data_IF_893150732540
#
_entry.id   IF_893150732540
#
_cell.length_a   1.000
_cell.length_b   1.000
_cell.length_c   1.000
_cell.angle_alpha   90.00
_cell.angle_beta   90.00
_cell.angle_gamma   90.00
#
_symmetry.space_group_name_H-M   'P 1'
#
loop_
_entity.id
_entity.type
_entity.pdbx_description
1 polymer ?
#
# COMPACT_ATOMS: atom_id res chain seq x y z
N UNK A 1 14.46 -12.59 10.75
CA UNK A 1 15.04 -12.15 9.58
C UNK A 1 15.09 -12.88 8.48
N UNK A 2 14.18 -14.69 8.92
CA UNK A 2 14.28 -15.52 7.86
C UNK A 2 12.79 -15.31 6.85
N UNK A 3 12.42 -14.21 7.31
CA UNK A 3 10.81 -13.73 6.43
C UNK A 3 11.35 -12.38 5.32
N UNK A 4 12.79 -11.57 5.83
CA UNK A 4 12.75 -10.38 5.20
C UNK A 4 14.60 -10.66 4.56
N UNK A 5 14.18 -9.81 2.99
CA UNK A 5 15.07 -9.72 2.57
C UNK A 5 15.60 -7.99 2.54
N UNK A 6 16.97 -8.07 3.77
CA UNK A 6 16.92 -6.70 4.27
C UNK A 6 17.91 -5.81 3.51
N UNK A 7 17.45 -4.45 2.95
CA UNK A 7 18.20 -3.46 2.35
C UNK A 7 19.34 -3.19 2.91
N UNK A 8 20.57 -2.97 2.12
CA UNK A 8 21.60 -2.93 2.72
C UNK A 8 22.47 -1.35 1.87
N UNK A 9 23.95 -1.30 2.25
CA UNK A 9 24.22 -0.08 1.44
C UNK A 9 24.91 -0.68 -0.14
N UNK A 10 25.23 -2.11 -0.26
CA UNK A 10 25.18 -2.71 -1.07
C UNK A 10 24.24 -2.35 -2.29
N UNK A 11 23.19 -3.14 -1.67
CA UNK A 11 21.68 -2.37 -2.76
C UNK A 11 21.24 -0.84 -3.11
N UNK A 12 22.09 -0.15 -2.11
CA UNK A 12 21.94 1.63 -2.11
C UNK A 12 22.83 2.04 -3.25
N UNK A 13 24.17 1.17 -3.42
CA UNK A 13 25.18 2.28 -4.50
C UNK A 13 24.38 1.80 -5.81
N UNK A 14 24.79 0.58 -6.24
CA UNK A 14 24.21 0.64 -7.89
C UNK A 14 22.89 1.70 -8.19
N UNK A 15 22.12 2.20 -7.41
CA UNK A 15 20.96 2.91 -8.07
C UNK A 15 21.09 4.55 -7.49
N UNK A 16 21.84 4.77 -6.69
CA UNK A 16 22.13 5.96 -6.45
C UNK A 16 22.80 6.67 -6.65
N UNK A 17 22.42 7.28 -7.70
CA UNK A 17 23.49 8.33 -8.58
C UNK A 17 24.42 9.55 -8.32
N UNK A 18 25.35 9.50 -8.35
CA UNK A 18 26.03 10.46 -7.86
C UNK A 18 26.40 11.85 -9.06
N UNK A 19 25.91 13.35 -8.21
CA UNK A 19 26.23 14.53 -9.27
C UNK A 19 26.77 15.44 -8.11
N UNK A 20 27.65 16.24 -8.49
CA UNK A 20 28.31 17.32 -7.75
C UNK A 20 27.81 18.40 -7.36
N UNK A 21 27.71 18.46 -6.03
CA UNK A 21 26.16 19.75 -5.79
C UNK A 21 25.08 19.06 -5.22
N UNK A 22 24.37 17.86 -5.98
CA UNK A 22 23.26 16.87 -5.24
C UNK A 22 23.83 16.39 -3.81
N UNK A 23 22.43 16.52 -3.26
CA UNK A 23 22.27 15.99 -1.95
C UNK A 23 20.91 14.92 -2.53
N UNK A 24 20.79 13.69 -2.34
CA UNK A 24 19.37 13.14 -2.71
C UNK A 24 18.92 12.16 -1.54
N UNK A 25 17.90 11.82 -1.64
CA UNK A 25 17.27 11.10 0.47
C UNK A 25 17.51 9.88 0.26
N UNK A 26 17.91 9.40 -0.99
CA UNK A 26 18.86 7.57 -0.62
C UNK A 26 20.10 8.55 0.25
N UNK A 27 20.37 8.98 0.08
CA UNK A 27 21.74 9.48 0.85
C UNK A 27 21.83 9.71 2.47
N UNK A 28 20.29 9.90 2.80
CA UNK A 28 19.72 10.26 4.44
C UNK A 28 18.55 9.60 4.92
N UNK A 29 18.40 8.21 3.69
CA UNK A 29 17.40 7.11 4.35
C UNK A 29 18.20 6.23 5.22
N UNK A 30 17.62 6.29 6.60
CA UNK A 30 18.35 5.23 7.50
C UNK A 30 18.35 3.74 6.78
N UNK A 31 19.28 3.19 7.15
CA UNK A 31 19.64 1.11 6.91
C UNK A 31 19.71 0.31 7.74
N UNK A 32 18.98 -0.58 7.69
CA UNK A 32 18.82 -1.66 8.72
C UNK A 32 20.01 -2.01 9.61
N UNK A 33 20.08 -1.33 10.80
CA UNK A 33 21.52 -1.47 12.01
C UNK A 33 20.64 -2.61 12.82
N UNK A 34 21.35 -3.85 12.73
CA UNK A 34 21.01 -4.56 13.86
C UNK A 34 20.85 -6.35 13.37
N UNK A 35 21.33 -7.50 14.89
CA UNK A 35 21.01 -8.96 14.12
C UNK A 35 19.70 -9.10 14.29
N UNK A 36 18.34 -8.34 14.81
CA UNK A 36 17.25 -9.13 14.73
C UNK A 36 16.36 -7.90 13.83
N UNK A 37 15.04 -8.12 13.69
CA UNK A 37 13.89 -7.09 13.10
C UNK A 37 13.78 -5.87 14.30
N UNK A 38 13.49 -6.53 15.37
CA UNK A 38 13.33 -5.85 16.93
C UNK A 38 14.39 -4.61 17.25
N UNK A 39 15.77 -5.40 17.20
CA UNK A 39 16.78 -4.52 16.94
C UNK A 39 16.96 -3.16 15.90
N UNK A 40 16.46 -3.42 14.74
CA UNK A 40 17.16 -2.41 13.76
C UNK A 40 15.80 -1.81 13.63
N UNK A 41 14.60 -1.72 14.06
CA UNK A 41 13.51 -0.89 14.29
C UNK A 41 13.81 -0.22 15.53
N UNK A 42 14.24 -0.66 16.42
CA UNK A 42 14.74 0.31 17.95
C UNK A 42 15.59 1.27 17.67
N UNK A 43 17.03 0.61 16.56
CA UNK A 43 17.81 1.42 16.38
C UNK A 43 17.23 2.41 15.31
N UNK A 44 16.60 2.17 14.60
CA UNK A 44 15.81 3.48 13.66
C UNK A 44 14.70 4.32 14.46
N UNK A 45 14.17 4.01 15.26
CA UNK A 45 13.32 4.43 16.23
C UNK A 45 14.37 5.60 16.89
N UNK A 46 15.36 5.13 17.47
CA UNK A 46 16.00 6.37 18.15
C UNK A 46 16.68 7.16 17.11
N UNK A 47 17.15 6.57 15.56
CA UNK A 47 17.57 7.56 14.80
C UNK A 47 16.35 8.76 14.66
N UNK A 48 15.64 8.66 15.00
CA UNK A 48 14.54 9.42 14.88
C UNK A 48 13.33 8.85 13.52
N UNK A 49 13.69 7.89 13.42
CA UNK A 49 12.94 6.78 11.86
C UNK A 49 11.27 7.45 12.58
N UNK A 50 10.47 7.44 11.94
CA UNK A 50 8.94 7.86 11.33
C UNK A 50 8.17 6.48 10.55
N UNK A 51 8.73 6.55 9.76
CA UNK A 51 8.61 5.70 8.63
C UNK A 51 9.47 4.52 8.44
N UNK A 52 9.00 3.58 7.37
CA UNK A 52 9.55 2.04 7.15
C UNK A 52 9.15 1.63 5.61
N UNK A 53 9.55 1.99 5.27
CA UNK A 53 9.57 1.47 3.40
C UNK A 53 9.85 0.03 3.51
N UNK A 54 8.72 -0.75 2.94
CA UNK A 54 8.46 -2.34 3.29
C UNK A 54 7.85 -2.60 1.79
N UNK A 55 8.91 -3.31 1.25
CA UNK A 55 8.16 -4.23 -0.31
C UNK A 55 8.03 -5.54 0.02
N UNK A 56 6.63 -5.59 -0.86
CA UNK A 56 6.02 -6.83 -1.05
C UNK A 56 5.62 -7.62 -2.54
N UNK A 57 6.55 -8.01 -2.63
CA UNK A 57 6.73 -8.49 -3.94
C UNK A 57 6.18 -10.03 -4.66
N UNK A 58 4.94 -10.13 -4.44
CA UNK A 58 4.09 -11.21 -4.82
C UNK A 58 3.04 -11.11 -5.86
N UNK A 59 2.75 -11.88 -6.21
CA UNK A 59 1.69 -11.79 -7.43
C UNK A 59 0.84 -12.76 -7.45
N UNK A 60 0.41 -13.86 -5.86
CA UNK A 60 -0.11 -15.07 -6.37
C UNK A 60 -1.70 -14.36 -5.51
N UNK A 61 -1.92 -13.36 -5.10
CA UNK A 61 -3.26 -13.34 -4.83
C UNK A 61 -4.08 -12.71 -6.27
N UNK A 62 -3.50 -11.76 -7.28
CA UNK A 62 -4.13 -11.43 -8.01
C UNK A 62 -4.51 -12.89 -9.20
N UNK A 63 -3.29 -13.69 -8.81
CA UNK A 63 -3.77 -14.95 -9.62
C UNK A 63 -4.18 -15.88 -9.45
N UNK A 64 -4.68 -15.86 -7.56
CA UNK A 64 -6.15 -16.45 -7.50
C UNK A 64 -7.25 -16.17 -7.06
N UNK A 65 -7.24 -14.91 -7.74
CA UNK A 65 -8.52 -14.27 -8.17
C UNK A 65 -8.56 -13.93 -9.67
N UNK A 66 -8.20 -14.83 -10.50
CA UNK A 66 -8.13 -15.22 -11.71
C UNK A 66 -7.82 -13.74 -12.49
N UNK A 67 -7.02 -13.21 -12.04
CA UNK A 67 -6.14 -12.14 -12.54
C UNK A 67 -5.20 -12.17 -13.42
N UNK A 68 -4.29 -11.44 -14.04
CA UNK A 68 -2.92 -11.47 -14.19
C UNK A 68 -1.84 -11.23 -13.19
N UNK A 69 -1.05 -12.28 -13.10
CA UNK A 69 0.23 -11.64 -12.68
C UNK A 69 1.20 -11.00 -12.80
N UNK A 70 2.22 -10.29 -12.16
CA UNK A 70 3.34 -9.29 -12.06
C UNK A 70 3.42 -7.78 -11.23
N UNK A 71 2.75 -8.49 -9.94
CA UNK A 71 2.87 -7.45 -8.88
C UNK A 71 4.30 -7.00 -8.28
N UNK A 72 5.08 -7.91 -8.58
CA UNK A 72 6.28 -8.80 -8.21
C UNK A 72 7.54 -7.43 -8.07
N UNK A 73 7.33 -6.33 -8.61
CA UNK A 73 9.09 -5.86 -8.99
C UNK A 73 8.46 -4.16 -8.52
N UNK A 74 7.33 -3.70 -8.04
CA UNK A 74 6.78 -2.47 -7.82
C UNK A 74 7.57 -1.42 -7.27
N UNK A 75 8.44 -2.37 -6.00
CA UNK A 75 9.19 -1.56 -5.10
C UNK A 75 10.34 -1.59 -5.62
N UNK A 76 10.87 -2.46 -5.81
CA UNK A 76 12.32 -2.11 -6.80
C UNK A 76 12.75 -1.13 -8.00
N UNK A 77 11.15 -1.33 -8.69
CA UNK A 77 10.64 0.17 -9.70
C UNK A 77 10.76 1.75 -9.22
N UNK A 78 9.76 1.83 -7.59
CA UNK A 78 10.04 2.85 -6.87
C UNK A 78 11.52 3.39 -6.29
N UNK A 79 12.12 2.08 -6.02
CA UNK A 79 13.43 2.52 -5.55
C UNK A 79 14.20 3.43 -5.86
N UNK A 80 14.19 2.84 -7.58
CA UNK A 80 15.18 3.43 -8.31
C UNK A 80 15.00 4.89 -8.78
N UNK A 81 13.59 5.50 -8.33
CA UNK A 81 13.51 7.39 -8.52
C UNK A 81 13.44 7.51 -6.71
N UNK A 82 12.82 7.17 -5.95
CA UNK A 82 12.42 7.87 -5.11
C UNK A 82 13.90 7.64 -3.96
N UNK A 83 14.50 6.96 -4.31
CA UNK A 83 16.27 7.68 -3.46
C UNK A 83 16.98 8.80 -4.26
N UNK A 84 16.73 8.64 -5.35
CA UNK A 84 17.50 9.67 -6.32
C UNK A 84 16.51 11.27 -6.41
N UNK A 85 15.14 11.54 -5.64
CA UNK A 85 14.90 12.66 -5.67
C UNK A 85 15.61 13.79 -4.53
N UNK A 86 15.77 14.87 -4.86
CA UNK A 86 16.67 15.97 -4.21
C UNK A 86 16.05 15.56 -2.65
N UNK A 87 17.06 15.66 -1.81
CA UNK A 87 17.10 16.30 -0.54
C UNK A 87 17.16 17.16 -0.33
N UNK A 88 16.47 17.95 0.30
CA UNK A 88 15.58 19.59 0.02
C UNK A 88 15.13 20.13 1.02
N UNK A 89 14.81 21.55 1.05
CA UNK A 89 13.87 22.37 2.16
C UNK A 89 12.94 21.69 2.26
N UNK A 90 12.21 21.02 1.24
CA UNK A 90 10.94 20.48 1.33
C UNK A 90 11.00 18.82 2.02
N UNK A 91 11.76 18.20 2.09
CA UNK A 91 12.13 17.20 2.55
C UNK A 91 13.44 16.43 2.55
N UNK A 92 13.78 15.97 3.95
CA UNK A 92 15.26 15.81 3.60
C UNK A 92 15.46 14.24 3.65
N UNK A 93 14.69 13.08 4.11
CA UNK A 93 14.63 11.51 3.95
C UNK A 93 15.09 11.02 5.25
N UNK A 94 15.50 11.67 6.50
CA UNK A 94 16.13 11.45 7.60
C UNK A 94 15.32 10.51 8.72
N UNK A 95 14.27 10.77 9.06
CA UNK A 95 13.03 10.14 9.29
C UNK A 95 12.67 8.74 8.70
N UNK A 96 13.07 8.07 7.61
CA UNK A 96 12.56 7.03 7.29
C UNK A 96 13.87 5.96 6.62
N UNK A 97 13.03 5.36 7.55
CA UNK A 97 14.08 3.20 7.05
C UNK A 97 13.69 2.65 6.04
N UNK A 98 14.84 2.47 5.16
CA UNK A 98 14.82 1.60 3.89
C UNK A 98 15.02 -0.07 4.60
N UNK A 99 13.68 -0.66 4.59
CA UNK A 99 13.86 -1.83 5.58
C UNK A 99 14.66 -3.07 4.55
N UNK A 100 13.80 -3.22 3.03
CA UNK A 100 13.67 -3.78 2.13
C UNK A 100 12.41 -4.88 2.00
N UNK A 101 12.06 -5.88 1.54
CA UNK A 101 11.27 -6.79 0.93
C UNK A 101 10.84 -8.35 1.65
N UNK A 102 9.63 -8.37 1.92
CA UNK A 102 9.14 -9.40 2.12
C UNK A 102 10.04 -10.52 1.36
N UNK A 103 10.35 -11.93 2.24
CA UNK A 103 10.74 -13.14 1.24
C UNK A 103 9.64 -13.97 0.80
N UNK A 104 9.27 -14.06 -0.32
CA UNK A 104 8.02 -15.22 -0.27
C UNK A 104 8.45 -16.60 -1.46
N UNK A 105 9.97 -16.67 -1.65
CA UNK A 105 10.60 -17.48 -2.38
C UNK A 105 10.29 -19.23 -2.20
N UNK A 106 9.85 -18.90 -1.13
CA UNK A 106 9.17 -20.60 -0.35
C UNK A 106 8.06 -20.83 -0.30
N UNK A 107 7.43 -19.66 -0.41
CA UNK A 107 5.91 -19.82 -0.36
C UNK A 107 4.86 -19.91 -2.28
N UNK A 108 5.80 -18.90 -2.79
CA UNK A 108 5.21 -18.75 -4.02
C UNK A 108 5.36 -19.89 -5.06
N UNK A 109 3.86 -20.17 -5.61
CA UNK A 109 3.52 -21.48 -5.93
C UNK A 109 3.91 -20.96 -7.63
N UNK A 110 4.66 -22.15 -8.64
CA UNK A 110 5.20 -21.97 -10.04
C UNK A 110 4.03 -21.39 -10.68
N UNK A 111 4.22 -20.99 -12.12
CA UNK A 111 3.81 -20.39 -13.22
C UNK A 111 2.30 -21.31 -13.78
N UNK A 112 2.09 -22.40 -13.54
CA UNK A 112 1.43 -23.85 -13.74
C UNK A 112 0.61 -23.97 -12.49
N UNK A 113 0.64 -23.36 -11.27
CA UNK A 113 -0.10 -23.24 -9.89
C UNK A 113 -1.84 -23.51 -10.14
N UNK A 114 -2.43 -24.75 -9.98
CA UNK A 114 -3.90 -24.16 -9.56
C UNK A 114 -4.51 -23.08 -8.63
N UNK A 115 -5.71 -22.79 -8.76
CA UNK A 115 -6.05 -21.64 -7.76
C UNK A 115 -6.17 -22.38 -6.63
N UNK A 116 -6.27 -23.18 -6.08
CA UNK A 116 -6.43 -23.94 -4.67
C UNK A 116 -4.92 -24.02 -3.87
N UNK A 117 -3.88 -23.77 -4.83
CA UNK A 117 -1.84 -24.11 -4.57
C UNK A 117 -2.12 -22.36 -4.66
N UNK A 118 -2.85 -21.69 -5.13
CA UNK A 118 -2.78 -19.90 -5.26
C UNK A 118 -3.57 -19.37 -3.63
N UNK A 119 -4.36 -20.48 -3.85
CA UNK A 119 -5.27 -19.52 -2.21
C UNK A 119 -4.30 -19.97 -0.80
N UNK A 120 -3.82 -21.02 -1.18
CA UNK A 120 -3.29 -21.79 0.14
C UNK A 120 -1.78 -20.76 0.21
N UNK A 121 -0.99 -20.94 -0.88
CA UNK A 121 0.03 -19.59 -0.55
C UNK A 121 -0.37 -18.00 0.03
N UNK A 122 -1.46 -17.81 -0.60
CA UNK A 122 -2.09 -16.26 0.10
C UNK A 122 -2.25 -16.29 1.52
N UNK A 123 -2.73 -17.37 1.83
CA UNK A 123 -3.15 -17.29 3.55
C UNK A 123 -1.59 -17.68 4.01
N UNK A 124 -0.61 -18.71 3.06
CA UNK A 124 0.65 -18.55 4.62
C UNK A 124 1.47 -17.37 4.17
N UNK A 125 1.45 -16.18 2.73
CA UNK A 125 1.99 -14.94 2.90
C UNK A 125 1.77 -14.44 3.75
N UNK A 126 -0.20 -14.21 4.31
CA UNK A 126 -0.11 -13.56 4.80
C UNK A 126 -0.15 -13.49 6.43
N UNK A 127 0.44 -14.69 7.03
CA UNK A 127 1.43 -14.88 8.42
C UNK A 127 2.58 -13.82 8.06
N UNK A 128 3.35 -13.91 7.35
CA UNK A 128 4.54 -13.24 6.99
C UNK A 128 4.29 -11.93 7.08
N UNK A 129 3.49 -11.52 6.39
CA UNK A 129 2.62 -10.00 6.44
C UNK A 129 2.71 -9.35 8.18
N UNK A 130 1.82 -10.40 8.37
CA UNK A 130 0.97 -10.06 10.19
C UNK A 130 2.62 -9.91 10.62
N UNK A 131 3.40 -10.49 10.48
CA UNK A 131 4.79 -10.90 11.53
C UNK A 131 5.59 -9.50 11.23
N UNK A 132 5.87 -9.49 9.97
CA UNK A 132 6.81 -7.80 10.27
C UNK A 132 5.86 -6.90 10.24
N UNK A 133 4.75 -6.89 9.98
CA UNK A 133 3.96 -5.35 9.85
C UNK A 133 3.71 -5.33 11.48
N UNK A 134 3.12 -6.29 12.12
CA UNK A 134 2.80 -6.11 13.66
C UNK A 134 4.37 -5.62 14.35
N UNK A 135 5.69 -6.36 14.06
CA UNK A 135 6.87 -5.68 14.59
C UNK A 135 6.98 -3.99 14.36
N UNK A 136 6.70 -3.56 13.15
CA UNK A 136 7.18 -2.33 12.83
C UNK A 136 5.97 -1.12 13.24
N UNK A 137 4.96 -1.74 13.70
CA UNK A 137 3.60 -0.64 14.32
C UNK A 137 4.10 -0.79 15.64
N UNK A 138 4.18 -2.01 16.61
CA UNK A 138 4.49 -2.17 17.62
C UNK A 138 5.92 -1.25 18.06
N UNK A 139 6.84 -1.08 17.32
CA UNK A 139 8.07 -0.35 17.51
C UNK A 139 7.90 1.13 17.62
N UNK A 140 6.36 1.30 17.38
CA UNK A 140 5.73 2.51 16.86
C UNK A 140 6.45 3.39 15.63
N UNK A 141 6.11 2.34 14.90
CA UNK A 141 6.89 2.95 13.53
C UNK A 141 5.43 3.00 12.09
N UNK A 142 5.41 3.48 10.95
CA UNK A 142 4.45 3.99 10.36
C UNK A 142 4.86 3.28 8.91
N UNK A 143 4.44 1.51 8.53
CA UNK A 143 4.95 1.23 7.47
C UNK A 143 3.89 1.81 6.32
N UNK A 144 5.29 1.76 5.28
CA UNK A 144 4.62 2.17 3.69
C UNK A 144 5.18 1.12 3.64
N UNK A 145 4.43 0.67 2.76
CA UNK A 145 3.88 -0.82 2.33
C UNK A 145 3.47 -0.93 0.62
N UNK A 146 4.69 -1.65 -0.23
CA UNK A 146 4.61 -0.63 -1.29
C UNK A 146 4.66 -2.43 -2.50
N UNK A 147 3.78 -2.64 -3.34
CA UNK A 147 3.47 -3.91 -4.18
C UNK A 147 2.85 -5.11 -3.53
N UNK A 148 2.80 -6.03 -4.23
CA UNK A 148 2.09 -7.51 -3.76
C UNK A 148 1.05 -7.04 -4.81
N UNK A 149 -0.16 -8.08 -4.38
CA UNK A 149 -1.67 -7.90 -4.57
C UNK A 149 -2.03 -7.27 -3.61
N UNK A 150 -3.78 -6.92 -3.84
CA UNK A 150 -4.35 -5.89 -2.50
C UNK A 150 -4.53 -7.19 -1.57
N UNK A 151 -4.55 -8.91 -1.84
CA UNK A 151 -4.94 -9.62 -1.05
C UNK A 151 -3.91 -8.87 0.79
N UNK A 152 -2.51 -8.51 0.66
CA UNK A 152 -1.95 -8.18 1.33
C UNK A 152 -2.54 -7.25 2.60
N UNK A 153 -3.68 -6.32 2.31
CA UNK A 153 -4.66 -5.96 3.36
C UNK A 153 -4.97 -6.23 4.19
N UNK A 154 -5.20 -7.81 4.06
CA UNK A 154 -5.85 -8.63 5.30
C UNK A 154 -4.72 -8.84 6.51
N UNK A 155 -3.32 -9.03 6.10
CA UNK A 155 -2.43 -9.30 6.80
C UNK A 155 -2.16 -7.80 7.51
N UNK A 156 -1.91 -6.89 6.71
CA UNK A 156 -1.98 -5.48 7.07
C UNK A 156 -3.02 -5.05 7.99
N UNK A 157 -3.80 -5.16 8.07
CA UNK A 157 -5.02 -5.13 8.88
C UNK A 157 -5.09 -5.96 10.35
N UNK A 158 -5.17 -7.22 10.05
CA UNK A 158 -4.80 -8.14 11.34
C UNK A 158 -3.19 -7.35 11.73
N UNK A 159 -2.01 -6.78 11.07
CA UNK A 159 -1.13 -6.07 12.07
C UNK A 159 -1.50 -4.92 12.83
N UNK A 160 -2.38 -4.16 12.47
CA UNK A 160 -2.84 -3.02 12.98
C UNK A 160 -3.24 -3.52 14.70
N UNK A 161 -4.50 -4.89 14.35
CA UNK A 161 -5.09 -4.93 15.38
C UNK A 161 -4.17 -6.00 16.44
N UNK A 162 -3.15 -6.14 16.31
CA UNK A 162 -2.15 -6.54 17.02
C UNK A 162 -1.57 -5.88 17.47
N UNK A 163 -1.16 -5.02 16.99
CA UNK A 163 -0.11 -3.67 17.67
C UNK A 163 -0.93 -2.54 18.40
N UNK A 164 -1.92 -2.26 18.02
CA UNK A 164 -2.42 -1.60 18.42
C UNK A 164 -4.14 -1.71 19.73
N UNK A 165 -4.12 -3.29 19.57
CA UNK A 165 -5.34 -4.39 20.10
C UNK A 165 -6.92 -3.72 19.68
N UNK A 166 -6.80 -3.25 18.75
CA UNK A 166 -8.04 -2.30 18.52
C UNK A 166 -8.30 -2.73 16.89
N UNK A 167 -9.23 -2.95 16.15
CA UNK A 167 -9.35 -2.97 14.45
C UNK A 167 -9.48 -1.64 13.84
N UNK A 168 -9.35 -1.71 13.08
CA UNK A 168 -8.98 -0.69 11.66
C UNK A 168 -9.57 0.05 11.09
N UNK A 169 -10.10 1.62 10.93
CA UNK A 169 -10.94 2.35 10.24
C UNK A 169 -9.93 2.00 8.60
N UNK A 170 -10.28 1.60 8.11
CA UNK A 170 -10.12 1.68 5.97
C UNK A 170 -10.94 2.52 5.52
N UNK A 171 -9.92 2.89 4.62
CA UNK A 171 -10.39 3.55 3.49
C UNK A 171 -9.20 3.47 2.17
N UNK A 172 -10.30 2.32 1.20
CA UNK A 172 -9.32 2.44 0.02
C UNK A 172 -10.26 3.05 -1.56
N UNK A 173 -8.83 3.94 -1.65
CA UNK A 173 -9.09 4.39 -3.33
C UNK A 173 -9.12 3.18 -4.13
N UNK A 174 -9.86 2.95 -4.67
CA UNK A 174 -10.09 1.36 -5.75
C UNK A 174 -11.54 1.62 -6.56
N UNK A 175 -11.29 0.81 -7.92
CA UNK A 175 -12.40 0.76 -8.75
C UNK A 175 -13.43 -0.86 -8.21
N UNK A 176 -13.04 -1.45 -7.23
CA UNK A 176 -13.09 -2.65 -6.43
C UNK A 176 -13.24 -1.89 -5.20
N UNK A 177 -14.23 -2.98 -4.72
CA UNK A 177 -14.62 -2.96 -2.97
C UNK A 177 -13.72 -4.09 -2.50
N UNK A 178 -13.22 -4.81 -3.53
CA UNK A 178 -12.46 -6.05 -2.57
C UNK A 178 -12.91 -6.47 -1.05
N UNK A 179 -14.48 -6.31 -1.09
CA UNK A 179 -15.16 -7.39 -0.41
C UNK A 179 -15.69 -8.81 -0.32
N UNK A 180 -15.23 -9.29 -1.55
CA UNK A 180 -15.62 -10.36 -2.20
C UNK A 180 -15.96 -11.16 -0.87
N UNK A 181 -16.62 -12.35 -1.60
CA UNK A 181 -16.76 -13.95 -0.71
C UNK A 181 -15.37 -14.58 -0.49
N UNK A 182 -15.34 -14.87 0.64
CA UNK A 182 -14.25 -15.67 1.20
C UNK A 182 -14.36 -17.02 0.83
N UNK A 183 -13.85 -17.74 -0.66
CA UNK A 183 -13.91 -18.65 -0.87
C UNK A 183 -12.54 -19.26 -0.87
N UNK A 184 -11.66 -18.84 -0.51
CA UNK A 184 -10.03 -18.91 -0.24
C UNK A 184 -9.69 -17.61 -0.64
N UNK A 185 -8.04 -17.27 -0.28
CA UNK A 185 -7.34 -15.94 0.30
C UNK A 185 -7.15 -15.33 -1.72
N UNK A 186 -7.46 -14.17 -1.67
CA UNK A 186 -6.88 -13.89 -2.82
C UNK A 186 -6.91 -12.40 -2.98
N UNK A 187 -6.83 -11.39 -4.01
CA UNK A 187 -6.55 -9.97 -4.09
C UNK A 187 -7.74 -9.08 -3.61
N UNK A 188 -8.63 -9.60 -4.32
CA UNK A 188 -10.11 -9.23 -3.96
C UNK A 188 -11.19 -9.33 -2.84
N UNK A 189 -10.65 -10.32 -1.54
CA UNK A 189 -11.19 -10.46 -0.67
C UNK A 189 -10.57 -10.01 0.79
N UNK A 190 -9.66 -9.29 0.89
CA UNK A 190 -8.95 -8.82 1.74
C UNK A 190 -9.26 -7.84 2.97
N UNK A 191 -10.40 -7.62 2.55
CA UNK A 191 -11.07 -6.55 3.49
C UNK A 191 -11.91 -7.64 4.04
N UNK A 192 -13.02 -8.10 3.22
CA UNK A 192 -13.93 -8.80 4.00
C UNK A 192 -13.50 -10.39 4.85
N UNK A 193 -12.46 -10.73 4.72
CA UNK A 193 -11.16 -11.76 5.94
C UNK A 193 -11.17 -10.53 6.76
N UNK A 194 -10.64 -9.47 6.57
CA UNK A 194 -9.94 -8.64 8.36
C UNK A 194 -11.61 -8.28 8.98
N UNK A 195 -12.87 -8.15 8.03
CA UNK A 195 -13.78 -7.94 8.85
C UNK A 195 -14.34 -9.33 9.72
N UNK A 196 -14.24 -10.27 8.47
CA UNK A 196 -14.97 -11.49 10.10
C UNK A 196 -13.81 -11.87 10.32
N UNK A 197 -12.56 -11.36 11.00
CA UNK A 197 -11.60 -11.35 11.86
C UNK A 197 -11.66 -10.40 12.94
N UNK A 198 -12.35 -9.94 12.95
CA UNK A 198 -12.39 -8.42 13.83
C UNK A 198 -11.61 -7.56 13.86
N UNK A 199 -10.83 -7.58 12.69
CA UNK A 199 -9.71 -6.70 12.68
C UNK A 199 -10.27 -5.13 11.79
N UNK A 200 -11.09 -5.13 11.34
CA UNK A 200 -11.72 -4.03 10.39
C UNK A 200 -12.63 -3.97 11.12
N UNK A 201 -13.60 -2.51 11.54
CA UNK A 201 -14.55 -2.05 11.70
C UNK A 201 -15.38 -0.82 11.31
N UNK A 202 -14.47 -0.25 10.22
CA UNK A 202 -15.37 0.89 9.64
C UNK A 202 -14.57 0.61 8.04
N UNK A 203 -15.39 0.92 6.82
CA UNK A 203 -14.66 0.80 5.91
C UNK A 203 -15.52 1.42 4.73
N UNK A 204 -14.74 2.13 4.07
CA UNK A 204 -15.18 3.12 3.14
C UNK A 204 -14.21 3.25 1.69
N UNK A 205 -15.07 3.45 0.50
CA UNK A 205 -14.45 2.82 -0.79
C UNK A 205 -14.45 4.43 -1.88
N UNK A 206 -13.52 4.87 -1.68
CA UNK A 206 -13.14 6.19 -3.26
C UNK A 206 -13.34 5.67 -4.42
N UNK A 207 -13.77 5.82 -5.36
CA UNK A 207 -13.56 5.81 -6.64
C UNK A 207 -14.27 4.43 -6.93
N UNK A 208 -14.93 3.89 -6.19
CA UNK A 208 -15.63 2.28 -6.54
C UNK A 208 -16.21 2.69 -8.15
N UNK A 209 -15.85 1.80 -8.65
CA UNK A 209 -16.51 1.54 -10.12
C UNK A 209 -17.74 0.80 -10.67
N UNK A 210 -19.06 1.82 -10.56
CA UNK A 210 -20.08 1.24 -10.45
C UNK A 210 -20.45 -0.15 -11.41
N UNK A 211 -19.29 -0.54 -12.10
CA UNK A 211 -20.25 -1.59 -13.27
C UNK A 211 -18.93 -2.61 -13.02
N UNK A 212 -17.55 -2.54 -11.76
CA UNK A 212 -16.66 -3.43 -12.12
C UNK A 212 -16.84 -4.38 -10.44
N UNK A 213 -18.12 -4.28 -9.78
CA UNK A 213 -18.14 -4.69 -8.74
C UNK A 213 -20.29 -5.45 -8.72
N UNK A 214 -19.99 -6.64 -8.43
CA UNK A 214 -21.39 -7.74 -8.86
C UNK A 214 -22.16 -6.89 -7.41
N UNK A 215 -23.39 -7.21 -7.65
CA UNK A 215 -24.42 -6.85 -6.75
C UNK A 215 -24.61 -7.58 -5.59
N UNK A 216 -24.30 -9.08 -5.49
CA UNK A 216 -23.75 -9.33 -4.51
C UNK A 216 -22.51 -9.18 -3.63
N UNK A 217 -21.48 -8.64 -3.82
CA UNK A 217 -20.27 -7.88 -3.92
C UNK A 217 -20.88 -6.59 -2.89
N UNK A 218 -21.84 -5.52 -3.50
CA UNK A 218 -21.96 -4.64 -3.18
C UNK A 218 -23.25 -4.81 -1.42
N UNK A 219 -24.06 -5.56 -1.99
CA UNK A 219 -24.73 -5.80 -0.59
C UNK A 219 -23.93 -6.44 0.21
N UNK A 220 -22.99 -7.80 0.42
CA UNK A 220 -21.80 -7.65 1.62
C UNK A 220 -21.21 -6.90 1.91
N UNK A 221 -21.04 -5.69 1.01
CA UNK A 221 -20.53 -4.59 1.50
C UNK A 221 -21.37 -3.66 2.68
N UNK A 222 -22.48 -3.61 1.96
CA UNK A 222 -23.62 -2.77 2.45
C UNK A 222 -23.79 -3.19 4.17
N UNK A 223 -24.00 -4.99 4.00
CA UNK A 223 -24.50 -5.42 5.31
C UNK A 223 -22.97 -5.23 6.48
N UNK A 224 -22.08 -5.26 6.30
CA UNK A 224 -21.31 -4.92 7.18
C UNK A 224 -20.89 -3.27 7.41
N UNK A 225 -21.79 -2.75 6.93
CA UNK A 225 -22.18 -0.94 7.21
C UNK A 225 -20.74 -0.40 6.34
N UNK A 226 -20.20 -0.94 5.06
CA UNK A 226 -19.34 -0.24 4.56
C UNK A 226 -19.94 0.64 3.38
N UNK A 227 -19.15 1.85 3.10
CA UNK A 227 -19.78 3.28 2.12
C UNK A 227 -18.85 3.09 1.26
N UNK A 228 -18.79 4.59 -0.15
CA UNK A 228 -18.54 4.50 -0.94
C UNK A 228 -18.62 5.57 -1.86
N UNK A 229 -17.98 6.25 -2.64
CA UNK A 229 -18.10 7.16 -3.35
C UNK A 229 -17.94 6.69 -4.60
N UNK A 230 -18.45 6.58 -6.07
CA UNK A 230 -18.16 6.38 -6.88
C UNK A 230 -17.21 6.95 -8.08
N UNK A 231 -16.44 6.74 -8.70
CA UNK A 231 -15.77 7.04 -9.88
C UNK A 231 -16.83 7.93 -10.68
N UNK A 232 -18.01 7.58 -10.73
CA UNK A 232 -18.90 7.97 -11.93
C UNK A 232 -19.16 9.55 -11.34
N UNK A 233 -19.61 9.29 -9.99
CA UNK A 233 -20.57 10.80 -9.00
C UNK A 233 -19.46 11.63 -9.04
N UNK A 234 -17.98 11.50 -9.11
CA UNK A 234 -17.01 12.67 -8.64
C UNK A 234 -16.60 13.12 -10.09
N UNK A 235 -16.16 12.46 -10.71
CA UNK A 235 -15.02 12.59 -12.07
C UNK A 235 -15.87 12.49 -13.51
N UNK A 236 -17.03 11.72 -13.20
CA UNK A 236 -17.89 11.72 -14.81
C UNK A 236 -19.00 12.60 -14.22
N UNK A 237 -20.08 12.93 -13.29
CA UNK A 237 -21.41 13.34 -13.87
C UNK A 237 -21.00 14.70 -12.75
N UNK A 238 -19.91 15.02 -11.88
CA UNK A 238 -19.90 15.80 -11.16
C UNK A 238 -20.81 15.83 -10.11
N UNK A 239 -21.55 15.67 -9.65
CA UNK A 239 -22.27 15.40 -8.27
C UNK A 239 -21.88 15.35 -6.92
N UNK A 240 -20.82 15.19 -7.11
CA UNK A 240 -19.54 15.52 -5.83
C UNK A 240 -18.37 15.76 -5.73
N UNK A 241 -17.75 16.76 -5.09
CA UNK A 241 -16.21 17.20 -5.42
C UNK A 241 -15.51 16.34 -5.08
N UNK A 242 -14.33 15.99 -5.43
CA UNK A 242 -13.58 15.47 -4.74
C UNK A 242 -13.27 15.98 -3.35
N UNK A 243 -12.32 17.12 -3.15
CA UNK A 243 -12.67 17.90 -1.89
C UNK A 243 -13.63 17.61 -1.12
N UNK A 244 -14.93 17.75 -1.21
CA UNK A 244 -16.45 17.37 -0.30
C UNK A 244 -16.17 16.02 -0.15
N UNK A 245 -15.78 15.22 -0.90
CA UNK A 245 -15.55 13.80 -0.51
C UNK A 245 -14.48 13.18 0.37
N UNK A 246 -13.29 13.74 0.07
CA UNK A 246 -12.01 13.70 1.05
C UNK A 246 -12.45 14.70 2.61
N UNK A 247 -13.17 15.79 2.66
CA UNK A 247 -13.47 16.07 3.75
C UNK A 247 -14.93 15.10 4.66
N UNK A 248 -15.59 14.74 3.95
CA UNK A 248 -16.39 13.52 4.77
C UNK A 248 -15.85 12.45 4.84
N UNK A 249 -14.86 11.95 4.05
CA UNK A 249 -14.13 10.93 4.43
C UNK A 249 -13.56 10.86 5.41
N UNK A 250 -12.25 12.20 5.40
CA UNK A 250 -11.78 12.20 6.70
C UNK A 250 -12.11 12.82 8.21
N UNK A 251 -13.59 13.37 7.86
CA UNK A 251 -14.39 13.33 8.95
C UNK A 251 -14.91 12.15 9.62
N UNK A 252 -15.44 11.25 8.61
CA UNK A 252 -16.06 10.19 9.19
C UNK A 252 -14.78 8.97 10.09
N UNK A 253 -13.58 8.79 9.18
CA UNK A 253 -12.53 7.97 10.03
C UNK A 253 -11.96 8.36 11.25
N UNK A 254 -12.23 9.71 10.81
CA UNK A 254 -11.43 10.66 12.77
C UNK A 254 -12.57 10.15 14.12
N UNK A 255 -14.02 10.49 13.56
CA UNK A 255 -15.31 10.10 14.08
C UNK A 255 -15.24 8.64 15.05
N UNK A 256 -14.64 7.72 14.26
CA UNK A 256 -14.34 6.21 14.72
C UNK A 256 -13.37 6.33 15.93
N UNK A 257 -12.39 7.32 15.87
CA UNK A 257 -11.63 6.92 16.72
C UNK A 257 -10.32 5.48 16.73
N UNK A 258 -10.67 5.16 15.81
CA UNK A 258 -9.70 4.29 15.55
C UNK A 258 -8.31 4.45 14.59
N UNK A 259 -7.27 3.64 14.52
CA UNK A 259 -6.18 3.96 13.83
C UNK A 259 -6.94 3.35 12.39
N UNK A 260 -6.13 4.14 11.70
CA UNK A 260 -6.72 4.42 9.70
C UNK A 260 -5.64 4.22 9.01
N UNK A 261 -6.46 3.01 8.47
CA UNK A 261 -5.15 1.87 7.39
C UNK A 261 -5.58 2.95 5.82
N UNK A 262 -4.67 3.40 5.59
CA UNK A 262 -5.34 4.19 3.87
C UNK A 262 -4.34 3.08 3.05
N UNK A 263 -5.37 2.89 2.25
CA UNK A 263 -5.04 2.11 1.02
C UNK A 263 -5.18 2.75 -0.10
N UNK A 264 -4.67 2.15 -1.16
CA UNK A 264 -4.27 2.63 -2.63
C UNK A 264 -4.17 1.41 -3.35
N UNK A 265 -5.15 1.25 -4.30
CA UNK A 265 -5.21 0.53 -5.38
C UNK A 265 -4.97 0.66 -6.86
N UNK A 266 -3.77 0.96 -7.07
CA UNK A 266 -3.23 1.48 -8.46
C UNK A 266 -4.13 0.90 -9.64
N UNK A 267 -4.91 0.27 -9.37
CA UNK A 267 -5.82 -0.20 -11.16
C UNK A 267 -6.75 1.06 -10.85
N UNK A 268 -6.75 1.85 -10.19
CA UNK A 268 -7.71 3.08 -10.00
C UNK A 268 -7.39 4.29 -10.72
N UNK A 269 -5.63 4.48 -10.78
CA UNK A 269 -5.47 5.25 -11.61
C UNK A 269 -4.99 4.80 -12.81
N UNK A 270 -5.41 5.98 -13.90
CA UNK A 270 -5.60 6.37 -15.15
C UNK A 270 -4.20 5.59 -15.60
N UNK A 271 -4.36 4.54 -16.65
CA UNK A 271 -3.50 3.92 -17.72
C UNK A 271 -1.94 3.64 -16.54
N UNK A 272 -2.43 2.95 -15.61
CA UNK A 272 -1.20 2.81 -14.86
C UNK A 272 -1.33 1.20 -14.80
N UNK A 273 0.26 0.81 -15.16
CA UNK A 273 0.82 -0.58 -15.25
C UNK A 273 -0.11 -1.36 -13.88
N UNK A 274 -0.76 -2.41 -14.26
CA UNK A 274 -1.66 -2.90 -13.38
C UNK A 274 -2.08 -4.51 -14.18
N UNK A 275 -2.46 -5.10 -13.35
CA UNK A 275 -3.26 -6.36 -13.72
C UNK A 275 -4.39 -6.43 -14.27
N UNK A 276 -5.52 -5.37 -13.69
CA UNK A 276 -6.70 -4.43 -14.01
C UNK A 276 -6.61 -3.05 -14.92
N UNK A 277 -5.93 -2.76 -15.15
CA UNK A 277 -5.60 -1.24 -15.40
C UNK A 277 -6.47 -0.67 -16.31
N UNK A 278 -7.23 0.39 -15.90
CA UNK A 278 -8.11 1.49 -16.24
C UNK A 278 -7.63 2.64 -16.96
N UNK A 279 -8.16 2.87 -18.45
CA UNK A 279 -7.89 3.66 -19.35
C UNK A 279 -8.70 5.14 -19.03
N UNK A 280 -9.90 4.88 -18.26
CA UNK A 280 -10.63 6.03 -17.50
C UNK A 280 -10.63 5.70 -16.34
N UNK A 281 -9.26 6.03 -15.50
CA UNK A 281 -9.49 6.36 -13.91
C UNK A 281 -8.85 7.11 -13.89
N UNK A 282 -8.95 7.53 -12.25
CA UNK A 282 -8.36 8.86 -11.39
C UNK A 282 -7.48 9.25 -11.80
N UNK A 283 -7.09 10.51 -11.85
CA UNK A 283 -5.71 11.29 -11.98
C UNK A 283 -4.85 11.26 -11.44
N UNK A 284 -3.42 10.60 -11.60
CA UNK A 284 -2.49 10.42 -10.07
C UNK A 284 -2.04 11.47 -9.48
N UNK A 285 -2.61 12.92 -9.70
CA UNK A 285 -2.73 13.97 -9.08
C UNK A 285 -3.64 14.14 -8.11
N UNK A 286 -4.86 13.02 -8.38
CA UNK A 286 -6.37 13.39 -7.26
C UNK A 286 -5.79 12.18 -6.72
N UNK A 287 -5.15 11.01 -6.70
CA UNK A 287 -4.87 9.84 -6.15
C UNK A 287 -3.92 10.48 -4.86
N UNK A 288 -2.59 11.49 -5.09
CA UNK A 288 -1.44 11.86 -4.36
C UNK A 288 -2.53 12.90 -3.74
N UNK A 289 -3.33 13.63 -3.58
CA UNK A 289 -4.45 14.74 -3.24
C UNK A 289 -4.89 13.73 -1.84
N UNK A 290 -5.73 12.84 -2.59
CA UNK A 290 -6.45 11.73 -1.19
C UNK A 290 -5.54 11.11 -0.61
N UNK A 291 -4.08 10.54 -0.53
CA UNK A 291 -2.86 10.23 0.20
C UNK A 291 -3.07 11.54 0.89
N UNK A 292 -2.47 12.38 0.51
CA UNK A 292 -1.76 13.68 1.17
C UNK A 292 -3.12 14.29 2.54
N UNK A 293 -4.30 14.53 2.07
CA UNK A 293 -5.53 14.73 2.35
C UNK A 293 -5.37 13.49 3.65
N UNK A 294 -5.70 12.41 3.69
CA UNK A 294 -5.92 11.53 4.61
C UNK A 294 -4.82 11.44 5.75
N UNK A 295 -3.79 11.35 5.12
CA UNK A 295 -2.42 11.45 5.91
C UNK A 295 -2.36 12.51 6.66
N UNK A 296 -2.77 13.46 6.46
CA UNK A 296 -3.00 14.71 6.79
C UNK A 296 -3.63 14.98 7.98
N UNK A 297 -5.03 14.10 8.13
CA UNK A 297 -5.89 14.60 8.88
C UNK A 297 -6.56 13.37 9.44
N UNK A 298 -5.79 12.25 9.20
CA UNK A 298 -6.08 11.04 10.19
C UNK A 298 -5.37 10.59 10.97
N UNK A 299 -5.17 9.85 11.79
CA UNK A 299 -4.59 9.14 12.58
C UNK A 299 -3.89 7.65 12.12
N UNK A 300 -3.22 7.81 10.61
CA UNK A 300 -2.88 6.73 9.99
C UNK A 300 -1.69 5.43 10.91
N UNK A 301 -2.14 4.11 10.81
CA UNK A 301 -1.34 3.20 10.85
C UNK A 301 -0.15 2.65 10.45
N UNK A 302 -0.52 2.79 8.97
CA UNK A 302 0.22 2.58 7.63
C UNK A 302 -0.52 3.40 6.14
N UNK A 303 0.35 3.56 5.49
CA UNK A 303 0.03 3.21 3.69
C UNK A 303 0.32 1.94 2.97
N UNK A 304 -0.58 1.25 2.63
CA UNK A 304 -0.25 0.38 1.13
C UNK A 304 -0.58 0.93 -0.54
N UNK A 305 0.38 0.60 -1.15
CA UNK A 305 0.85 0.98 -2.44
C UNK A 305 0.32 -0.44 -3.25
N UNK A 306 -1.09 -0.95 -3.53
CA UNK A 306 -1.14 -2.47 -4.11
C UNK A 306 -1.28 -2.70 -5.70
N UNK A 307 -1.16 -3.58 -6.03
CA UNK A 307 -0.87 -3.92 -7.52
C UNK A 307 -0.38 -3.52 -8.23
N UNK A 308 0.46 -2.51 -8.48
CA UNK A 308 1.67 -2.06 -9.30
C UNK A 308 2.38 -3.55 -9.97
N UNK A 309 1.93 -3.43 -11.81
CA UNK A 309 2.60 -4.20 -12.08
C UNK A 309 3.58 -3.62 -13.49
N UNK A 310 4.69 -3.82 -13.22
CA UNK A 310 5.33 -2.83 -14.51
C UNK A 310 5.42 -3.65 -15.38
N UNK A 311 5.57 -4.95 -15.48
CA UNK A 311 5.32 -5.50 -16.93
C UNK A 311 4.17 -6.10 -17.85
N UNK A 312 3.15 -5.81 -17.18
CA UNK A 312 1.78 -4.92 -17.38
C UNK A 312 1.59 -3.55 -18.78
N UNK A 313 2.64 -3.03 -18.67
CA UNK A 313 2.67 -1.77 -19.41
C UNK A 313 2.55 -2.14 -20.72
N UNK A 314 1.93 -1.39 -21.83
CA UNK A 314 1.73 -2.05 -22.85
C UNK A 314 2.74 -1.70 -23.77
N UNK A 315 3.77 -0.65 -23.57
CA UNK A 315 4.72 -0.57 -24.48
C UNK A 315 5.98 -1.30 -23.24
N UNK A 316 5.94 -2.47 -22.69
CA UNK A 316 6.62 -3.22 -22.59
C UNK A 316 7.26 -2.98 -21.10
N UNK A 317 7.87 -3.70 -20.41
CA UNK A 317 8.44 -4.01 -19.19
C UNK A 317 9.27 -2.35 -18.43
N UNK A 318 9.96 -2.04 -19.72
CA UNK A 318 10.93 -1.23 -19.60
C UNK A 318 10.14 0.14 -18.89
N UNK A 319 9.21 0.15 -19.77
CA UNK A 319 8.44 1.75 -19.94
C UNK A 319 7.39 1.37 -18.58
N UNK A 320 6.85 0.35 -17.95
CA UNK A 320 6.40 0.32 -16.70
C UNK A 320 6.87 0.58 -15.13
N UNK A 321 8.40 -0.22 -15.83
CA UNK A 321 9.36 0.06 -14.11
C UNK A 321 9.42 1.94 -14.30
N UNK A 322 9.91 2.55 -15.86
CA UNK A 322 9.71 3.75 -15.24
C UNK A 322 8.83 4.59 -14.81
N UNK A 323 7.37 4.25 -15.37
CA UNK A 323 5.90 5.00 -15.06
C UNK A 323 5.66 4.40 -13.71
N UNK A 324 5.43 3.37 -13.34
CA UNK A 324 5.10 2.93 -11.91
C UNK A 324 6.31 3.22 -11.08
N UNK A 325 7.68 3.45 -11.28
CA UNK A 325 8.32 4.23 -10.00
C UNK A 325 8.64 5.24 -9.95
N UNK A 326 7.95 6.22 -11.00
CA UNK A 326 7.44 7.59 -11.46
C UNK A 326 6.38 7.76 -10.10
N UNK A 327 5.00 6.96 -10.66
CA UNK A 327 3.91 7.02 -9.90
C UNK A 327 3.97 6.82 -8.44
N UNK A 328 4.64 5.59 -7.76
CA UNK A 328 4.68 4.97 -6.44
C UNK A 328 5.92 6.02 -6.15
N UNK A 329 6.76 7.15 -6.40
CA UNK A 329 7.82 7.64 -5.53
C UNK A 329 6.78 9.02 -5.08
N UNK A 330 5.59 9.79 -5.98
CA UNK A 330 4.76 11.09 -5.77
C UNK A 330 3.94 10.71 -4.54
N UNK A 331 3.34 9.40 -4.66
CA UNK A 331 2.20 8.95 -3.41
C UNK A 331 3.08 8.70 -2.47
N UNK A 332 4.12 8.03 -2.31
CA UNK A 332 4.63 8.04 -1.21
C UNK A 332 5.42 9.28 -0.68
N UNK A 333 5.68 10.88 -1.31
CA UNK A 333 6.12 11.68 -1.03
C UNK A 333 4.96 12.64 -0.59
N UNK A 334 3.84 12.18 -1.04
CA UNK A 334 2.43 12.71 -1.12
C UNK A 334 1.72 12.42 0.48
N UNK A 335 2.20 11.18 1.33
CA UNK A 335 1.80 10.15 2.16
C UNK A 335 2.83 10.92 3.63
N UNK A 336 4.10 11.16 2.97
CA UNK A 336 5.30 11.66 3.87
C UNK A 336 4.71 12.85 4.39
N UNK A 337 4.38 13.72 3.53
CA UNK A 337 4.29 15.08 3.65
C UNK A 337 2.91 15.38 4.09
N UNK A 338 2.27 14.59 3.91
CA UNK A 338 1.06 14.21 4.62
C UNK A 338 0.58 14.00 6.35
N UNK A 339 1.55 13.57 6.42
CA UNK A 339 2.18 13.26 7.54
C UNK A 339 2.84 13.85 8.92
N UNK A 340 3.56 14.94 7.89
CA UNK A 340 4.41 16.11 8.47
C UNK A 340 3.56 16.94 8.39
N UNK A 341 2.49 17.53 8.13
CA UNK A 341 1.51 18.55 7.98
C UNK A 341 0.62 18.24 9.35
N UNK A 342 0.49 16.84 9.79
CA UNK A 342 -0.65 16.24 9.94
C UNK A 342 -1.01 17.11 11.63
N UNK A 343 -2.75 17.56 11.01
CA UNK A 343 -2.69 18.39 12.20
C UNK A 343 -3.42 18.26 13.60
N UNK A 344 -2.53 18.27 14.76
CA UNK A 344 -2.70 17.74 16.54
C UNK A 344 -1.91 16.32 16.88
N UNK A 345 -1.07 16.32 16.55
CA UNK A 345 0.33 15.97 17.31
C UNK A 345 0.45 16.18 18.29
#
# INVERSE_FOLDING_TARGET
MQHLIIFSAKDMTPILGKRPGETRLGNHFLLPEGPTLVAILESAKAQGARFVLLGVGEDAGPRANLGRGGATNAFEAMLKYLVNLQSNRFYRGDDCLLLGQLDFGDLLPGEDADVDALRAAVAAMDERVIEVASAIMEAGLEPIVIGGGHNNAFGLLMSVKNAFGRPAAAVNLDPHSDFRLREGRHSGNGFSYAAASGALDFYHVLGLHELKNSEANLEQLAAFGGSWHTLQQIWVRGELSLDDALKHIGKTLRATGLPVALELDLDAIANMPSSAMTAAGVPLLDAARYISHIARHCDCAYLHLAEAAPSCHDSGEDAGLRETGQSLTELVYAYIRGRHLALGA
#
